data_IF_260762427659
#
_entry.id   IF_260762427659
#
_cell.length_a   1.000
_cell.length_b   1.000
_cell.length_c   1.000
_cell.angle_alpha   90.00
_cell.angle_beta   90.00
_cell.angle_gamma   90.00
#
_symmetry.space_group_name_H-M   'P 1'
#
loop_
_entity.id
_entity.type
_entity.pdbx_description
1 polymer ?
#
# COMPACT_ATOMS: atom_id res chain seq x y z
N UNK A 1 -11.45 16.57 -32.47
CA UNK A 1 -12.66 16.42 -30.85
C UNK A 1 -11.13 15.38 -30.21
N UNK A 2 -10.66 16.53 -29.20
CA UNK A 2 -9.79 15.52 -28.43
C UNK A 2 -9.96 14.56 -27.47
N UNK A 3 -9.41 13.74 -27.08
CA UNK A 3 -9.29 12.60 -26.29
C UNK A 3 -8.46 13.17 -25.45
N UNK A 4 -9.57 13.10 -23.87
CA UNK A 4 -9.10 13.61 -22.41
C UNK A 4 -7.98 11.95 -22.32
N UNK A 5 -6.91 12.81 -22.20
CA UNK A 5 -5.69 11.70 -21.44
C UNK A 5 -6.01 11.26 -19.83
N UNK A 6 -6.99 10.60 -19.83
CA UNK A 6 -7.53 10.60 -18.17
C UNK A 6 -7.24 9.71 -17.26
N UNK A 7 -6.22 8.79 -17.49
CA UNK A 7 -5.62 8.11 -16.97
C UNK A 7 -4.27 7.20 -16.93
N UNK A 8 -3.10 8.05 -16.38
CA UNK A 8 -1.87 7.57 -16.28
C UNK A 8 -1.45 6.73 -15.59
N UNK A 9 -1.82 5.57 -15.80
CA UNK A 9 -2.39 4.60 -14.46
C UNK A 9 -0.19 4.16 -15.01
N UNK A 10 0.22 4.52 -13.45
CA UNK A 10 1.42 4.36 -13.40
C UNK A 10 1.24 2.98 -12.34
N UNK A 11 2.00 1.94 -12.75
CA UNK A 11 2.10 0.12 -12.33
C UNK A 11 3.15 0.81 -11.17
N UNK A 12 3.04 0.77 -10.23
CA UNK A 12 3.90 0.63 -9.10
C UNK A 12 4.72 -0.89 -9.25
N UNK A 13 5.81 -0.85 -9.22
CA UNK A 13 6.33 -2.27 -8.51
C UNK A 13 6.44 -2.31 -7.56
N UNK A 14 6.17 -3.43 -6.82
CA UNK A 14 6.88 -3.78 -5.13
C UNK A 14 8.23 -3.57 -4.79
N UNK A 15 9.28 -3.25 -5.74
CA UNK A 15 9.95 -2.54 -4.94
C UNK A 15 10.15 -0.83 -4.93
N UNK A 16 9.44 -0.28 -6.28
CA UNK A 16 8.80 1.38 -5.68
C UNK A 16 7.69 1.39 -4.51
N UNK A 17 7.07 0.62 -4.24
CA UNK A 17 6.06 0.62 -3.27
C UNK A 17 6.42 0.54 -2.07
N UNK A 18 7.79 -0.35 -2.07
CA UNK A 18 8.75 -0.62 -0.83
C UNK A 18 9.48 0.64 -0.58
N UNK A 19 10.24 1.02 -1.56
CA UNK A 19 11.14 1.95 -1.48
C UNK A 19 10.21 3.56 -0.75
N UNK A 20 9.38 3.86 -1.51
CA UNK A 20 8.52 4.82 -1.18
C UNK A 20 7.95 5.02 0.41
N UNK A 21 7.38 3.87 1.11
CA UNK A 21 6.82 4.01 2.19
C UNK A 21 8.20 3.57 3.04
N UNK A 22 9.29 3.30 2.42
CA UNK A 22 11.06 3.43 3.58
C UNK A 22 10.79 5.10 3.87
N UNK A 23 10.76 6.03 2.41
CA UNK A 23 11.06 6.98 2.37
C UNK A 23 9.79 7.91 3.38
N UNK A 24 8.50 7.30 2.77
CA UNK A 24 7.98 8.06 4.11
C UNK A 24 7.69 8.04 5.82
N UNK A 25 8.36 6.52 5.83
CA UNK A 25 8.98 6.36 7.77
C UNK A 25 9.99 7.60 7.86
N UNK A 26 11.24 7.85 7.17
CA UNK A 26 12.23 8.53 7.40
C UNK A 26 11.45 10.10 7.32
N UNK A 27 10.90 10.46 6.41
CA UNK A 27 10.36 11.70 7.12
C UNK A 27 9.44 11.46 7.95
N UNK A 28 8.61 10.40 8.10
CA UNK A 28 8.08 10.63 10.08
C UNK A 28 9.38 10.80 10.74
N UNK A 29 10.38 10.06 10.56
CA UNK A 29 11.45 10.44 11.55
C UNK A 29 11.87 11.47 11.89
N UNK A 30 12.20 12.70 10.88
CA UNK A 30 12.62 13.53 11.17
C UNK A 30 11.52 14.56 11.33
N UNK A 31 10.48 14.25 11.68
CA UNK A 31 9.24 15.03 12.13
C UNK A 31 7.98 15.94 10.61
N UNK A 32 8.53 15.31 9.58
CA UNK A 32 8.17 16.11 8.70
C UNK A 32 6.58 15.53 8.05
N UNK A 33 6.10 14.97 9.12
CA UNK A 33 4.62 14.05 8.80
C UNK A 33 4.30 14.44 10.26
N UNK A 34 2.86 15.33 9.83
CA UNK A 34 2.19 15.17 11.27
C UNK A 34 0.56 15.35 11.12
N UNK A 35 -0.14 14.26 12.24
CA UNK A 35 -1.53 14.13 11.61
C UNK A 35 -1.48 13.24 10.35
N UNK A 36 -0.51 12.25 9.56
CA UNK A 36 -0.29 11.49 8.57
C UNK A 36 -0.36 12.57 7.31
N UNK A 37 -0.02 13.54 7.71
CA UNK A 37 0.25 14.61 6.53
C UNK A 37 1.48 14.83 6.68
N UNK A 38 2.32 14.57 5.27
CA UNK A 38 3.37 14.84 5.10
C UNK A 38 3.61 16.50 4.54
N UNK A 39 4.44 17.44 5.45
CA UNK A 39 4.50 18.88 4.88
C UNK A 39 5.50 18.71 3.26
N UNK A 40 5.30 20.20 3.07
CA UNK A 40 5.51 20.48 1.94
C UNK A 40 7.39 19.55 1.24
N UNK A 41 8.13 20.49 2.69
CA UNK A 41 9.38 19.74 2.46
C UNK A 41 9.33 18.55 2.48
N UNK A 42 9.09 17.56 2.83
CA UNK A 42 8.96 16.23 3.09
C UNK A 42 8.15 15.47 1.93
N UNK A 43 7.27 16.41 1.20
CA UNK A 43 6.70 15.89 -0.15
C UNK A 43 7.75 15.83 -1.21
N UNK A 44 8.46 17.31 -1.39
CA UNK A 44 9.44 17.15 -1.81
C UNK A 44 10.80 16.74 -1.74
N UNK A 45 11.47 16.16 -0.76
CA UNK A 45 12.51 15.46 -0.40
C UNK A 45 11.91 13.98 -0.74
N UNK A 46 10.65 13.40 -0.82
CA UNK A 46 10.15 12.36 -1.38
C UNK A 46 9.90 11.64 -2.92
N UNK A 47 9.59 12.92 -3.48
CA UNK A 47 9.54 13.10 -4.81
C UNK A 47 10.81 13.06 -5.57
N UNK A 48 11.92 13.66 -5.36
CA UNK A 48 13.35 13.74 -5.50
C UNK A 48 14.06 12.86 -5.31
N UNK A 49 13.98 12.08 -4.19
CA UNK A 49 14.67 11.07 -3.93
C UNK A 49 13.92 9.94 -4.49
N UNK A 50 12.66 9.78 -4.82
CA UNK A 50 11.90 8.60 -5.64
C UNK A 50 12.50 8.64 -7.02
N UNK A 51 12.85 10.28 -7.59
CA UNK A 51 13.33 10.38 -8.98
C UNK A 51 14.89 10.01 -8.91
N UNK A 52 15.40 10.21 -7.77
CA UNK A 52 16.80 9.68 -8.12
C UNK A 52 17.00 8.16 -8.04
N UNK A 53 16.23 7.58 -7.62
CA UNK A 53 16.21 6.28 -7.65
C UNK A 53 15.60 5.22 -8.48
N UNK A 54 14.76 5.80 -9.26
CA UNK A 54 14.13 5.03 -10.42
C UNK A 54 13.83 6.08 -11.73
N UNK A 55 14.76 7.63 -11.93
CA UNK A 55 14.39 8.53 -12.58
C UNK A 55 13.13 8.51 -13.01
N UNK A 56 11.92 8.32 -12.46
CA UNK A 56 10.39 8.53 -12.68
C UNK A 56 10.38 9.25 -11.92
N UNK A 57 9.31 10.90 -12.92
CA UNK A 57 8.56 11.97 -12.09
C UNK A 57 7.43 12.07 -12.29
N UNK A 58 7.12 11.61 -10.67
CA UNK A 58 5.88 10.76 -10.34
C UNK A 58 5.24 12.23 -9.81
N UNK A 59 3.95 13.02 -10.46
CA UNK A 59 2.82 13.95 -9.29
C UNK A 59 3.01 13.49 -7.84
N UNK A 60 2.55 14.60 -7.30
CA UNK A 60 2.41 13.85 -5.46
C UNK A 60 0.90 13.34 -5.42
N UNK A 61 0.33 13.94 -5.85
CA UNK A 61 -0.86 13.11 -5.95
C UNK A 61 -1.29 11.71 -6.55
N UNK A 62 -0.23 10.98 -7.06
CA UNK A 62 -0.13 9.27 -7.12
C UNK A 62 0.29 8.96 -6.18
N UNK A 63 1.72 9.86 -5.24
CA UNK A 63 2.08 9.14 -4.01
C UNK A 63 0.86 8.98 -3.24
N UNK A 64 0.13 10.01 -2.99
CA UNK A 64 -1.30 9.55 -1.78
C UNK A 64 -2.27 9.06 -2.17
N UNK A 65 -2.42 8.66 -3.38
CA UNK A 65 -3.51 7.59 -3.92
C UNK A 65 -2.96 6.39 -3.58
N UNK A 66 -1.96 5.33 -3.87
CA UNK A 66 -0.82 4.99 -3.56
C UNK A 66 -0.43 4.70 -1.99
N UNK A 67 -0.21 5.53 -1.18
CA UNK A 67 -0.32 5.71 0.23
C UNK A 67 -1.62 4.86 0.72
N UNK A 68 -3.00 5.54 0.32
CA UNK A 68 -4.13 5.67 0.92
C UNK A 68 -4.77 3.84 0.39
N UNK A 69 -4.31 3.52 -0.88
CA UNK A 69 -4.58 2.17 -1.10
C UNK A 69 -3.99 0.90 -0.45
N UNK A 70 -2.24 1.25 -0.28
CA UNK A 70 -1.79 0.49 1.26
C UNK A 70 -2.13 0.74 2.25
N UNK A 71 -2.31 1.56 3.35
CA UNK A 71 -3.14 1.48 4.16
C UNK A 71 -4.69 0.65 4.02
N UNK A 72 -5.40 0.82 3.13
CA UNK A 72 -6.31 -0.23 3.33
C UNK A 72 -5.94 -1.21 2.64
N UNK A 73 -5.18 -1.44 2.15
CA UNK A 73 -4.76 -2.93 2.72
C UNK A 73 -4.43 -3.40 3.76
N UNK A 74 -3.39 -2.63 4.39
CA UNK A 74 -2.82 -2.98 5.65
C UNK A 74 -4.47 -3.08 6.81
N UNK A 75 -5.00 -2.55 6.49
CA UNK A 75 -6.39 -2.19 7.79
C UNK A 75 -7.14 -3.56 6.92
N UNK A 76 -7.62 -3.67 6.26
CA UNK A 76 -7.96 -5.06 5.80
C UNK A 76 -7.31 -6.47 5.91
N UNK A 77 -6.24 -6.05 6.37
CA UNK A 77 -4.79 -7.49 6.91
C UNK A 77 -4.97 -7.47 8.21
N UNK A 78 -4.75 -6.35 8.89
CA UNK A 78 -5.15 -6.35 10.80
C UNK A 78 -6.55 -6.83 11.12
N UNK A 79 -7.72 -6.46 10.33
CA UNK A 79 -8.91 -7.43 10.34
C UNK A 79 -8.79 -8.46 10.30
N UNK A 80 -8.27 -9.42 9.26
CA UNK A 80 -8.39 -10.69 9.20
C UNK A 80 -7.53 -11.27 10.28
N UNK A 81 -6.40 -10.44 10.96
CA UNK A 81 -5.22 -11.42 12.09
C UNK A 81 -5.64 -11.10 13.28
N UNK A 82 -7.20 -9.65 13.54
CA UNK A 82 -6.84 -9.34 14.41
C UNK A 82 -7.57 -10.45 15.88
N UNK A 83 -6.82 -10.70 16.81
CA UNK A 83 -7.71 -11.68 17.88
C UNK A 83 -7.46 -13.26 17.79
N UNK A 84 -6.27 -13.06 16.87
CA UNK A 84 -5.99 -14.90 16.48
C UNK A 84 -4.41 -15.26 17.02
N UNK A 85 -4.22 -16.33 17.69
CA UNK A 85 -3.22 -17.06 18.15
C UNK A 85 -3.14 -18.33 17.44
N UNK A 86 -2.04 -18.64 16.55
CA UNK A 86 -1.62 -19.84 16.02
C UNK A 86 -1.90 -19.20 14.57
N UNK A 87 -1.60 -18.16 13.87
CA UNK A 87 -1.18 -17.82 12.86
C UNK A 87 -0.19 -18.00 12.28
N UNK A 88 -0.07 -18.81 10.91
CA UNK A 88 1.40 -19.67 10.75
C UNK A 88 1.66 -18.46 9.56
N UNK A 89 2.62 -18.63 9.38
CA UNK A 89 3.18 -17.47 7.95
C UNK A 89 4.34 -18.33 7.14
N UNK A 90 3.76 -18.54 5.51
CA UNK A 90 5.24 -19.33 5.13
C UNK A 90 6.17 -18.97 5.22
N UNK A 91 7.74 -18.84 4.76
CA UNK A 91 8.70 -18.76 4.48
C UNK A 91 8.58 -17.24 3.25
N UNK A 92 7.61 -17.01 2.71
CA UNK A 92 7.41 -15.82 1.57
C UNK A 92 6.55 -14.67 2.49
N UNK A 93 6.03 -15.03 3.62
CA UNK A 93 5.23 -14.09 4.40
C UNK A 93 3.99 -14.22 4.40
N UNK A 94 3.37 -15.19 3.28
CA UNK A 94 1.49 -15.28 3.45
C UNK A 94 1.35 -16.28 4.68
N UNK A 95 -0.05 -15.83 4.45
CA UNK A 95 -0.74 -16.79 5.88
C UNK A 95 -0.62 -17.91 5.32
N UNK A 96 -0.43 -19.01 5.94
CA UNK A 96 -0.41 -20.49 5.63
C UNK A 96 -1.60 -20.89 6.34
N UNK A 97 -2.44 -20.58 5.96
CA UNK A 97 -4.04 -21.65 7.04
C UNK A 97 -4.71 -22.25 5.59
N UNK A 98 -5.37 -23.56 6.22
CA UNK A 98 -6.09 -24.37 5.58
C UNK A 98 -7.49 -23.91 5.09
N UNK A 99 -7.95 -24.47 3.72
CA UNK A 99 -8.97 -23.92 2.95
C UNK A 99 -10.15 -23.36 3.76
N UNK A 100 -10.74 -24.67 4.83
CA UNK A 100 -11.43 -24.28 5.61
C UNK A 100 -11.66 -22.94 6.63
N UNK A 101 -10.52 -22.44 6.84
CA UNK A 101 -10.10 -21.23 7.40
C UNK A 101 -10.21 -20.03 7.16
N UNK A 102 -9.95 -20.28 5.87
CA UNK A 102 -10.30 -19.35 4.46
C UNK A 102 -11.86 -19.11 4.29
N UNK A 103 -12.73 -20.19 4.34
CA UNK A 103 -13.57 -20.29 3.81
C UNK A 103 -14.37 -19.39 4.89
N UNK A 104 -14.46 -19.82 6.27
CA UNK A 104 -15.22 -19.42 7.04
C UNK A 104 -14.64 -17.48 7.05
N UNK A 105 -13.94 -17.09 6.61
CA UNK A 105 -13.60 -15.75 6.51
C UNK A 105 -14.11 -14.96 5.21
N UNK A 106 -14.12 -15.68 4.02
CA UNK A 106 -14.84 -15.54 2.58
C UNK A 106 -16.57 -15.10 3.47
N UNK A 107 -16.93 -16.09 3.84
CA UNK A 107 -18.72 -15.99 4.73
C UNK A 107 -18.50 -15.05 5.67
N UNK A 108 -17.92 -14.58 6.12
CA UNK A 108 -17.67 -13.06 7.26
C UNK A 108 -17.48 -11.89 6.90
N UNK A 109 -16.86 -11.77 5.89
CA UNK A 109 -16.15 -10.54 5.06
C UNK A 109 -17.43 -10.89 3.92
N UNK A 110 -18.09 -9.95 3.84
CA UNK A 110 -18.88 -9.37 2.40
C UNK A 110 -18.03 -9.23 1.31
N UNK A 111 -18.59 -9.91 0.33
CA UNK A 111 -17.88 -9.99 -1.32
C UNK A 111 -16.88 -8.94 -1.65
N UNK A 112 -17.24 -7.86 -1.42
CA UNK A 112 -16.33 -6.33 -1.81
C UNK A 112 -15.05 -6.50 -0.94
N UNK A 113 -15.14 -6.55 -0.32
CA UNK A 113 -13.65 -6.63 0.46
C UNK A 113 -12.86 -7.77 -0.22
N UNK A 114 -12.96 -9.02 -0.30
CA UNK A 114 -12.23 -10.29 -0.79
C UNK A 114 -11.46 -9.96 -1.83
N UNK A 115 -12.01 -9.49 -3.37
CA UNK A 115 -11.74 -9.10 -4.71
C UNK A 115 -10.52 -7.83 -4.23
N UNK A 116 -10.78 -6.82 -3.86
CA UNK A 116 -9.44 -5.67 -3.73
C UNK A 116 -8.55 -6.35 -2.61
N UNK A 117 -9.21 -7.11 -1.77
CA UNK A 117 -7.39 -7.95 -1.14
C UNK A 117 -6.66 -9.43 -1.77
N UNK A 118 -7.59 -10.03 -2.38
CA UNK A 118 -6.98 -10.90 -3.27
C UNK A 118 -6.41 -10.55 -4.52
N UNK A 119 -6.44 -9.15 -4.99
CA UNK A 119 -6.10 -9.03 -6.33
C UNK A 119 -4.59 -8.49 -6.31
N UNK A 120 -4.35 -7.76 -4.69
CA UNK A 120 -2.95 -6.86 -4.91
C UNK A 120 -2.17 -7.26 -4.03
N UNK A 121 -1.86 -8.42 -3.13
CA UNK A 121 -0.37 -8.75 -2.97
C UNK A 121 0.58 -9.16 -3.60
N UNK A 122 0.43 -8.50 -5.23
CA UNK A 122 1.63 -8.16 -6.14
C UNK A 122 0.90 -7.04 -6.82
#
# INVERSE_FOLDING_TARGET
>A
MTSIPGTDNITWSDEQTRFFLQLRLDENLKGNIRKQMVNEAGRQAIVDKFYEAFGIKIPWRKFGIKYNTCKKQYESFKKLTRNRTGLDFDSTGFINMSEDWWNERCKKCTPALLLDSMILLF
#
